data_IF_691995980916
#
_entry.id   IF_691995980916
#
_cell.length_a   1.000
_cell.length_b   1.000
_cell.length_c   1.000
_cell.angle_alpha   90.00
_cell.angle_beta   90.00
_cell.angle_gamma   90.00
#
_symmetry.space_group_name_H-M   'P 1'
#
loop_
_entity.id
_entity.type
_entity.pdbx_description
1 polymer ?
#
# COMPACT_ATOMS: atom_id res chain seq x y z
N UNK A 1 -18.71 6.26 1.94
CA UNK A 1 -19.67 6.10 1.86
C UNK A 1 -21.27 5.25 2.63
N UNK A 2 -21.14 6.03 3.59
CA UNK A 2 -21.96 5.85 4.37
C UNK A 2 -22.73 7.32 4.78
N UNK A 3 -22.47 7.82 3.90
CA UNK A 3 -23.44 9.05 3.81
C UNK A 3 -24.46 9.19 2.59
N UNK A 4 -25.69 9.73 3.15
CA UNK A 4 -26.72 9.88 2.33
C UNK A 4 -27.41 11.14 2.68
N UNK A 5 -28.18 11.54 1.29
CA UNK A 5 -28.55 13.14 0.97
C UNK A 5 -29.98 12.38 0.96
N UNK A 6 -31.01 14.14 2.13
CA UNK A 6 -32.36 14.01 1.59
C UNK A 6 -32.71 15.40 1.67
N UNK A 7 -33.52 16.36 0.74
CA UNK A 7 -34.01 17.62 1.14
C UNK A 7 -32.54 18.54 1.15
N UNK A 8 -31.39 18.24 0.21
CA UNK A 8 -30.34 18.91 0.70
C UNK A 8 -29.26 18.97 1.70
N UNK A 9 -29.98 18.04 2.72
CA UNK A 9 -28.94 17.78 3.95
C UNK A 9 -28.14 16.33 3.92
N UNK A 10 -27.09 15.97 4.55
CA UNK A 10 -26.77 14.85 4.92
C UNK A 10 -26.99 14.12 5.89
N UNK A 11 -26.60 13.07 5.85
CA UNK A 11 -27.31 11.87 7.19
C UNK A 11 -26.15 11.13 6.84
N UNK A 12 -26.18 10.23 7.83
CA UNK A 12 -25.23 9.18 7.66
C UNK A 12 -26.22 7.70 7.22
N UNK A 13 -25.88 6.83 6.37
CA UNK A 13 -26.92 5.65 6.00
C UNK A 13 -26.58 4.88 7.58
N UNK A 14 -28.16 4.22 6.96
CA UNK A 14 -28.56 3.61 8.15
C UNK A 14 -28.28 2.21 7.99
N UNK A 15 -28.18 1.70 6.72
CA UNK A 15 -28.27 0.36 5.96
C UNK A 15 -26.30 0.34 6.28
N UNK A 16 -26.20 -0.42 7.34
CA UNK A 16 -24.09 -0.71 7.01
C UNK A 16 -24.03 -2.30 6.94
N UNK A 17 -23.33 -2.95 6.54
CA UNK A 17 -22.03 -2.41 5.93
C UNK A 17 -22.87 -1.89 4.41
N UNK A 18 -22.88 -0.48 3.76
CA UNK A 18 -22.93 -0.19 2.42
C UNK A 18 -22.40 -1.21 1.21
N UNK A 19 -23.32 -2.00 1.02
CA UNK A 19 -22.65 -2.94 0.05
C UNK A 19 -23.08 -2.57 -1.61
N UNK A 20 -22.00 -2.63 -2.30
CA UNK A 20 -21.84 -2.33 -3.59
C UNK A 20 -22.53 -3.41 -4.60
N UNK A 21 -23.16 -2.64 -5.64
CA UNK A 21 -24.00 -3.37 -6.77
C UNK A 21 -23.00 -4.17 -7.41
N UNK A 22 -23.45 -5.45 -7.67
CA UNK A 22 -22.77 -6.33 -8.72
C UNK A 22 -23.46 -6.64 -9.77
N UNK A 23 -23.43 -5.91 -10.88
CA UNK A 23 -23.84 -6.56 -12.07
C UNK A 23 -24.13 -7.99 -12.67
N UNK A 24 -24.65 -8.55 -12.52
CA UNK A 24 -25.48 -9.88 -12.76
C UNK A 24 -24.13 -10.32 -14.39
N UNK A 25 -24.16 -9.99 -15.31
CA UNK A 25 -23.55 -9.90 -16.38
C UNK A 25 -22.14 -9.53 -16.51
N UNK A 26 -21.18 -8.92 -15.32
CA UNK A 26 -20.03 -9.15 -15.44
C UNK A 26 -19.50 -7.46 -15.72
N UNK A 27 -20.75 -6.82 -16.27
CA UNK A 27 -19.87 -5.32 -16.07
C UNK A 27 -20.02 -4.29 -15.16
N UNK A 28 -19.28 -3.47 -15.31
CA UNK A 28 -18.85 -2.17 -14.54
C UNK A 28 -19.71 -1.02 -14.63
N UNK A 29 -20.56 -0.62 -14.21
CA UNK A 29 -20.74 0.73 -14.32
C UNK A 29 -20.85 1.87 -13.23
N UNK A 30 -20.26 2.97 -13.27
CA UNK A 30 -19.81 4.01 -12.62
C UNK A 30 -21.27 3.99 -11.51
N UNK A 31 -21.05 4.18 -9.79
CA UNK A 31 -22.06 4.30 -9.18
C UNK A 31 -23.12 5.40 -9.36
N UNK A 32 -22.66 6.53 -9.46
CA UNK A 32 -23.63 7.62 -10.54
C UNK A 32 -24.67 7.48 -11.39
N UNK A 33 -24.17 6.49 -12.61
CA UNK A 33 -25.55 5.89 -13.25
C UNK A 33 -26.18 4.19 -13.33
N UNK A 34 -25.87 4.44 -11.74
CA UNK A 34 -26.84 3.22 -10.82
C UNK A 34 -27.99 3.50 -10.37
N UNK A 35 -29.21 3.88 -10.67
CA UNK A 35 -30.67 4.28 -10.31
C UNK A 35 -30.58 3.62 -9.01
N UNK A 36 -30.86 2.19 -9.06
CA UNK A 36 -31.67 1.59 -8.24
C UNK A 36 -30.23 1.47 -6.97
N UNK A 37 -28.76 1.66 -7.15
CA UNK A 37 -27.89 2.31 -5.81
C UNK A 37 -28.20 3.34 -5.09
N UNK A 38 -28.38 4.36 -6.26
CA UNK A 38 -28.54 5.62 -5.91
C UNK A 38 -29.46 6.01 -5.20
N UNK A 39 -30.44 5.77 -5.87
CA UNK A 39 -32.18 6.07 -5.48
C UNK A 39 -32.65 5.17 -4.24
N UNK A 40 -32.98 5.61 -3.10
CA UNK A 40 -33.92 4.61 -2.35
C UNK A 40 -35.04 4.72 -2.30
N UNK A 41 -35.25 3.76 -1.63
CA UNK A 41 -37.39 3.79 -2.16
C UNK A 41 -37.67 4.53 -0.70
N UNK A 42 -36.94 5.07 0.29
CA UNK A 42 -37.39 5.87 1.11
C UNK A 42 -36.85 7.40 0.91
N UNK A 43 -36.70 7.82 0.00
CA UNK A 43 -36.64 9.15 -0.78
C UNK A 43 -34.61 9.39 -0.42
N UNK A 44 -34.05 8.48 -0.19
CA UNK A 44 -32.92 8.87 0.27
C UNK A 44 -32.10 8.91 -0.98
N UNK A 45 -30.82 9.58 -1.32
CA UNK A 45 -30.07 9.34 -1.97
C UNK A 45 -28.76 9.08 -1.76
N UNK A 46 -28.06 8.11 -1.92
CA UNK A 46 -26.68 7.63 -1.17
C UNK A 46 -25.34 8.22 -1.89
N UNK A 47 -24.25 8.17 -1.14
CA UNK A 47 -23.06 8.50 -1.89
C UNK A 47 -22.49 7.84 -2.96
N UNK A 48 -22.17 8.44 -4.10
CA UNK A 48 -22.19 7.68 -5.14
C UNK A 48 -19.92 7.95 -5.58
N UNK A 49 -20.19 8.97 -5.40
CA UNK A 49 -18.36 9.30 -4.92
C UNK A 49 -17.86 8.08 -4.08
N UNK A 50 -16.18 8.31 -4.83
CA UNK A 50 -15.27 7.24 -4.20
C UNK A 50 -14.59 8.29 -2.98
N UNK A 51 -14.19 7.29 -2.44
CA UNK A 51 -12.74 8.53 -1.49
C UNK A 51 -11.86 8.53 -2.26
N UNK A 52 -10.78 9.56 -2.13
CA UNK A 52 -9.49 9.48 -2.63
C UNK A 52 -8.62 8.21 -2.67
N UNK A 53 -7.79 7.89 -3.44
CA UNK A 53 -6.67 7.11 -3.93
C UNK A 53 -6.47 6.53 -2.13
N UNK A 54 -5.79 7.84 -1.32
CA UNK A 54 -4.78 7.21 -0.44
C UNK A 54 -5.32 7.34 0.78
N UNK A 55 -6.75 7.26 0.84
CA UNK A 55 -7.72 7.42 2.16
C UNK A 55 -7.75 6.23 3.04
N UNK A 56 -8.03 5.38 2.40
CA UNK A 56 -8.02 3.63 2.69
C UNK A 56 -6.03 3.19 3.88
N UNK A 57 -5.67 3.72 2.96
CA UNK A 57 -3.59 3.17 3.10
C UNK A 57 -3.33 4.45 4.03
N UNK A 58 -4.17 5.07 3.98
CA UNK A 58 -3.68 6.46 5.34
C UNK A 58 -3.58 5.73 6.92
N UNK A 59 -4.29 5.04 7.16
CA UNK A 59 -4.24 4.17 8.31
C UNK A 59 -4.10 2.92 8.74
N UNK A 60 -3.50 2.22 7.26
CA UNK A 60 -3.97 0.44 7.27
C UNK A 60 -2.63 0.09 8.31
N UNK A 61 -1.44 0.38 8.68
CA UNK A 61 -0.45 0.84 9.60
C UNK A 61 -0.87 0.45 11.14
N UNK A 62 -1.86 0.87 11.13
CA UNK A 62 -2.79 1.30 12.91
C UNK A 62 -3.63 0.05 12.66
N UNK A 63 -4.32 -0.11 11.61
CA UNK A 63 -5.09 -1.88 11.68
C UNK A 63 -4.48 -2.64 11.72
N UNK A 64 -3.27 -2.55 11.08
CA UNK A 64 -2.18 -3.88 11.25
C UNK A 64 -1.83 -4.34 12.94
N UNK A 65 -1.94 -3.43 13.48
CA UNK A 65 -1.69 -3.80 15.23
C UNK A 65 -3.03 -4.51 15.95
N UNK A 66 -4.07 -4.45 15.09
CA UNK A 66 -5.55 -5.46 15.82
C UNK A 66 -6.21 -5.87 14.20
N UNK A 67 -5.34 -6.78 13.69
CA UNK A 67 -6.15 -7.22 12.37
C UNK A 67 -6.94 -7.68 12.45
N UNK A 68 -7.43 -8.44 13.51
CA UNK A 68 -8.51 -9.85 13.78
C UNK A 68 -9.52 -8.98 14.57
N UNK A 69 -9.75 -7.61 15.10
CA UNK A 69 -10.20 -7.08 15.35
C UNK A 69 -11.90 -6.50 14.45
N UNK A 70 -12.78 -7.42 15.08
CA UNK A 70 -13.91 -6.93 14.15
C UNK A 70 -14.85 -6.00 14.55
N UNK A 71 -14.79 -5.60 16.09
CA UNK A 71 -15.33 -4.50 16.33
C UNK A 71 -15.28 -2.63 16.72
N UNK A 72 -13.48 -2.85 16.65
CA UNK A 72 -12.92 -1.58 16.37
C UNK A 72 -12.22 -1.53 15.20
N UNK A 73 -11.79 -0.23 14.86
CA UNK A 73 -10.35 -0.48 13.63
C UNK A 73 -9.51 -0.80 14.25
N UNK A 74 -8.96 -0.50 15.28
CA UNK A 74 -7.97 -1.08 16.09
C UNK A 74 -8.31 -0.99 17.46
N UNK A 75 -7.74 -1.36 18.22
CA UNK A 75 -7.38 -1.49 19.95
C UNK A 75 -5.79 -1.10 20.70
N UNK A 76 -5.74 -1.04 21.69
CA UNK A 76 -5.02 -0.76 22.79
C UNK A 76 -3.61 -1.53 22.21
N UNK A 77 -3.80 -2.07 21.25
CA UNK A 77 -2.55 -2.98 20.75
C UNK A 77 -1.52 -2.09 19.78
N UNK A 78 -2.40 -0.81 19.38
CA UNK A 78 -1.91 0.27 19.07
C UNK A 78 -0.97 1.17 19.65
N UNK A 79 -0.94 1.43 20.92
CA UNK A 79 -0.20 1.75 21.66
C UNK A 79 1.10 1.30 22.06
N UNK A 80 1.31 0.14 21.69
CA UNK A 80 2.60 -0.68 22.05
C UNK A 80 3.50 -0.61 20.28
N UNK A 81 2.61 -0.94 19.50
CA UNK A 81 3.33 -0.93 18.09
C UNK A 81 3.96 0.47 17.52
N UNK A 82 3.00 1.29 18.03
CA UNK A 82 2.97 2.98 16.89
C UNK A 82 3.58 4.03 18.37
N UNK A 83 4.40 5.10 17.90
CA UNK A 83 4.84 4.97 16.19
C UNK A 83 5.76 3.83 15.47
N UNK A 84 5.34 3.55 14.41
CA UNK A 84 6.54 2.87 13.47
C UNK A 84 7.93 3.43 13.67
N UNK A 85 8.28 2.17 14.28
CA UNK A 85 9.84 2.86 14.14
C UNK A 85 11.17 3.16 12.75
N UNK A 86 10.38 2.00 12.27
CA UNK A 86 11.40 2.53 10.32
C UNK A 86 10.10 2.10 9.51
N UNK A 87 9.78 3.36 8.85
CA UNK A 87 8.73 3.07 7.09
C UNK A 87 9.67 3.77 6.07
N UNK A 88 9.64 2.73 5.32
CA UNK A 88 10.39 2.51 3.77
C UNK A 88 9.16 2.43 2.97
N UNK A 89 9.92 3.43 1.96
CA UNK A 89 8.80 3.26 0.87
C UNK A 89 9.88 4.63 0.07
N UNK A 90 9.02 4.82 -1.50
CA UNK A 90 9.55 5.78 -2.44
C UNK A 90 9.64 6.80 -1.94
N UNK A 91 10.12 7.77 -2.74
CA UNK A 91 10.32 9.24 -2.56
C UNK A 91 9.23 10.04 -2.97
N UNK A 92 8.40 9.97 -4.14
CA UNK A 92 7.55 9.89 -4.47
C UNK A 92 5.96 9.88 -3.81
N UNK A 93 6.44 9.35 -2.74
CA UNK A 93 5.04 9.11 -1.42
C UNK A 93 4.76 10.68 -0.85
N UNK A 94 5.86 11.30 -0.54
CA UNK A 94 6.32 12.15 0.46
C UNK A 94 5.23 13.39 0.37
N UNK A 95 4.34 14.07 -0.81
CA UNK A 95 3.59 14.60 -1.04
C UNK A 95 2.19 13.83 -1.54
N UNK A 96 2.03 12.54 -1.46
CA UNK A 96 1.00 11.64 -1.31
C UNK A 96 0.56 10.58 -0.09
N UNK A 97 1.10 9.28 -0.40
CA UNK A 97 0.57 8.34 1.10
C UNK A 97 1.45 8.86 2.42
N UNK A 98 1.86 9.35 2.29
CA UNK A 98 2.84 10.10 3.98
C UNK A 98 2.14 11.65 3.99
N UNK A 99 1.87 12.24 3.09
CA UNK A 99 0.68 13.80 4.02
C UNK A 99 -0.51 12.93 4.17
N UNK A 100 -0.74 12.17 3.54
CA UNK A 100 -2.81 11.66 4.01
C UNK A 100 -2.20 10.81 5.27
N UNK A 101 -1.33 10.08 5.48
CA UNK A 101 -0.83 9.32 6.40
C UNK A 101 -0.82 10.01 7.66
N UNK A 102 0.06 11.18 7.70
CA UNK A 102 -0.01 12.06 8.79
C UNK A 102 -0.97 13.15 9.07
N UNK A 103 -1.70 13.58 8.56
CA UNK A 103 -2.81 14.29 8.03
C UNK A 103 -4.05 13.18 9.10
N UNK A 104 -4.01 11.93 8.48
CA UNK A 104 -4.86 11.26 8.93
C UNK A 104 -4.71 10.75 10.46
N UNK A 105 -3.50 10.79 10.60
CA UNK A 105 -2.52 10.22 12.36
C UNK A 105 -3.34 11.16 13.09
N UNK A 106 -3.21 12.69 12.78
CA UNK A 106 -3.46 13.81 13.24
C UNK A 106 -4.53 13.95 13.78
N UNK A 107 -5.84 13.54 12.97
CA UNK A 107 -7.31 13.52 13.24
C UNK A 107 -7.50 12.60 14.44
N UNK A 108 -7.06 11.25 14.02
CA UNK A 108 -7.28 10.10 14.75
C UNK A 108 -6.27 10.48 16.34
N UNK A 109 -5.01 11.36 16.41
CA UNK A 109 -4.96 11.80 18.09
C UNK A 109 -5.90 12.99 18.39
N UNK A 110 -6.27 13.60 17.57
CA UNK A 110 -7.42 14.91 18.13
C UNK A 110 -8.49 13.85 18.36
N UNK A 111 -9.20 12.81 18.00
CA UNK A 111 -9.94 12.07 18.55
C UNK A 111 -9.99 11.28 19.80
N UNK A 112 -8.71 11.40 20.27
CA UNK A 112 -8.06 10.39 21.74
C UNK A 112 -7.70 8.47 21.35
N UNK A 113 -7.66 8.43 19.43
CA UNK A 113 -7.52 7.38 19.57
C UNK A 113 -6.38 6.78 19.59
N UNK A 114 -4.87 7.85 19.31
CA UNK A 114 -4.10 7.39 19.19
C UNK A 114 -2.88 9.03 20.37
N UNK A 115 -1.86 8.45 20.76
CA UNK A 115 -1.25 9.57 21.76
C UNK A 115 -0.27 10.03 21.03
N UNK A 116 0.46 9.85 19.56
CA UNK A 116 1.82 9.88 19.31
C UNK A 116 1.12 11.32 18.49
N UNK A 117 1.79 12.34 18.08
CA UNK A 117 1.71 13.21 16.96
C UNK A 117 1.81 12.83 15.56
N UNK A 118 3.17 11.96 15.05
CA UNK A 118 3.10 11.35 14.45
C UNK A 118 3.48 10.27 14.36
N UNK A 119 2.78 9.48 12.66
CA UNK A 119 2.54 7.83 12.86
C UNK A 119 3.85 6.93 12.61
N UNK A 120 4.90 7.80 12.34
CA UNK A 120 6.28 7.00 11.76
C UNK A 120 7.48 8.13 12.73
N UNK A 121 8.55 7.38 13.60
CA UNK A 121 9.87 7.73 14.07
C UNK A 121 10.61 7.93 12.61
N UNK A 122 10.87 7.33 12.13
CA UNK A 122 12.10 7.46 10.97
C UNK A 122 11.24 7.25 9.79
N UNK A 123 11.80 7.96 8.51
CA UNK A 123 11.57 7.41 7.24
C UNK A 123 12.92 7.30 6.30
N UNK A 124 12.77 6.03 5.84
CA UNK A 124 13.53 5.96 4.48
C UNK A 124 12.84 5.38 3.02
N UNK A 125 13.43 7.02 2.74
CA UNK A 125 12.85 7.05 1.21
C UNK A 125 14.09 6.10 0.37
N UNK A 126 13.21 5.62 -0.44
CA UNK A 126 13.71 4.78 -1.66
C UNK A 126 14.27 5.49 -2.85
N UNK A 127 15.61 4.94 -3.17
CA UNK A 127 15.80 5.41 -4.67
C UNK A 127 14.49 4.69 -6.08
N UNK A 128 14.44 5.29 -6.64
CA UNK A 128 14.24 4.13 -8.06
C UNK A 128 14.95 3.51 -8.28
N UNK A 129 14.73 2.54 -9.01
CA UNK A 129 14.78 1.18 -9.71
C UNK A 129 14.97 1.51 -11.17
N UNK A 130 15.96 1.58 -11.90
CA UNK A 130 16.37 2.07 -13.64
C UNK A 130 16.66 0.91 -14.38
N UNK A 131 16.09 1.50 -15.48
CA UNK A 131 16.17 0.32 -16.45
C UNK A 131 17.06 0.98 -17.69
N UNK A 132 18.08 0.69 -17.97
CA UNK A 132 18.96 1.79 -19.31
C UNK A 132 18.81 3.22 -19.36
N UNK A 133 19.33 3.48 -17.86
CA UNK A 133 19.46 5.13 -16.98
C UNK A 133 18.23 5.67 -16.95
N UNK A 134 16.92 4.65 -17.25
CA UNK A 134 15.39 5.52 -17.41
C UNK A 134 14.20 4.72 -16.42
N UNK A 135 13.55 5.43 -15.42
CA UNK A 135 12.22 5.27 -14.75
C UNK A 135 11.48 4.01 -15.47
N UNK A 136 11.89 2.72 -14.89
CA UNK A 136 10.69 1.89 -15.62
C UNK A 136 9.21 1.78 -15.46
N UNK A 137 8.72 2.19 -17.23
CA UNK A 137 7.51 2.07 -17.44
C UNK A 137 6.94 1.13 -18.73
N UNK A 138 6.23 0.63 -18.80
CA UNK A 138 5.40 -0.22 -19.76
C UNK A 138 5.20 0.01 -20.90
N UNK A 139 5.05 1.64 -20.86
CA UNK A 139 4.95 2.64 -22.32
C UNK A 139 6.17 2.68 -22.54
N UNK A 140 7.52 2.47 -22.28
CA UNK A 140 8.68 2.49 -22.45
C UNK A 140 8.99 1.17 -22.99
N UNK A 141 8.80 0.22 -22.16
CA UNK A 141 8.66 -1.21 -22.67
C UNK A 141 10.12 -1.78 -21.72
N UNK A 142 10.71 -0.94 -20.93
CA UNK A 142 11.70 -1.30 -20.25
C UNK A 142 11.68 -1.82 -18.71
N UNK A 143 10.56 -2.87 -18.33
CA UNK A 143 9.62 -3.21 -17.44
C UNK A 143 10.41 -4.36 -17.35
N UNK A 144 10.68 -4.99 -16.00
CA UNK A 144 11.94 -5.91 -15.58
C UNK A 144 10.16 -6.52 -14.95
N UNK A 145 9.96 -7.97 -15.28
CA UNK A 145 9.29 -8.73 -14.41
C UNK A 145 10.06 -9.57 -13.22
N UNK A 146 9.78 -9.61 -12.24
CA UNK A 146 10.41 -10.21 -11.35
C UNK A 146 9.94 -11.47 -11.34
N UNK A 147 9.01 -12.49 -12.01
CA UNK A 147 8.29 -14.08 -12.00
C UNK A 147 9.82 -14.66 -12.92
N UNK A 148 10.26 -13.84 -13.77
CA UNK A 148 10.87 -14.57 -14.72
C UNK A 148 12.41 -15.22 -13.90
N UNK A 149 12.79 -13.78 -13.20
CA UNK A 149 13.75 -13.81 -12.75
C UNK A 149 13.80 -14.90 -11.51
N UNK A 150 13.02 -15.13 -11.18
CA UNK A 150 12.52 -15.64 -9.70
C UNK A 150 12.56 -17.20 -10.44
N UNK A 151 12.02 -17.27 -11.32
CA UNK A 151 12.28 -19.08 -12.00
C UNK A 151 13.61 -19.10 -12.41
N UNK A 152 14.24 -18.42 -12.74
CA UNK A 152 15.67 -18.86 -13.55
C UNK A 152 16.77 -18.30 -12.77
N UNK A 153 16.59 -17.48 -11.17
CA UNK A 153 17.92 -17.15 -10.33
C UNK A 153 17.38 -17.38 -8.93
N UNK A 154 16.20 -17.92 -8.61
CA UNK A 154 15.58 -17.90 -7.58
C UNK A 154 15.27 -16.41 -6.65
N UNK A 155 14.52 -16.60 -5.88
CA UNK A 155 14.35 -15.04 -4.68
C UNK A 155 15.50 -14.79 -4.09
N UNK A 156 16.17 -15.20 -3.62
CA UNK A 156 17.59 -14.92 -2.88
C UNK A 156 18.74 -13.94 -4.04
N UNK A 157 18.36 -14.48 -5.10
CA UNK A 157 19.51 -13.61 -5.79
C UNK A 157 19.32 -12.43 -5.65
N UNK A 158 17.89 -12.37 -6.40
CA UNK A 158 17.25 -11.01 -6.28
C UNK A 158 17.61 -9.95 -5.62
N UNK A 159 16.81 -10.43 -4.54
CA UNK A 159 17.02 -9.53 -3.26
C UNK A 159 18.62 -9.61 -2.71
N UNK A 160 19.25 -10.36 -2.86
CA UNK A 160 20.92 -9.94 -2.75
C UNK A 160 21.40 -9.08 -4.22
N UNK A 161 20.93 -8.80 -4.74
CA UNK A 161 21.27 -8.17 -5.55
C UNK A 161 21.15 -6.74 -5.47
N UNK A 162 19.26 -6.52 -4.80
CA UNK A 162 18.98 -5.72 -4.94
C UNK A 162 19.53 -4.69 -3.81
N UNK A 163 19.74 -5.25 -2.57
CA UNK A 163 20.58 -4.89 -1.62
C UNK A 163 22.15 -4.82 -1.31
N UNK A 164 22.83 -5.11 -2.58
CA UNK A 164 24.18 -4.99 -2.97
C UNK A 164 24.61 -4.08 -3.60
N UNK A 165 23.83 -3.86 -4.73
CA UNK A 165 24.44 -3.43 -6.06
C UNK A 165 24.18 -1.25 -5.74
N UNK A 166 23.22 -0.81 -4.91
CA UNK A 166 23.35 0.34 -4.63
C UNK A 166 22.47 0.22 -2.94
N UNK A 167 23.07 1.98 -1.95
CA UNK A 167 22.71 2.02 -0.90
C UNK A 167 20.58 2.00 -1.03
N UNK A 168 19.77 2.24 -0.45
CA UNK A 168 18.62 1.99 -0.45
C UNK A 168 17.95 3.39 -0.91
N UNK A 169 18.99 4.48 -0.58
CA UNK A 169 18.44 5.61 -0.71
C UNK A 169 18.91 5.94 -1.78
N UNK A 170 19.78 5.43 -3.05
CA UNK A 170 19.99 5.76 -4.10
C UNK A 170 18.98 5.07 -4.71
N UNK A 171 19.11 5.75 -6.55
CA UNK A 171 18.88 4.74 -7.04
C UNK A 171 19.74 3.52 -7.58
N UNK A 172 18.82 2.71 -8.27
CA UNK A 172 19.74 1.48 -8.52
C UNK A 172 19.49 1.31 -10.18
N UNK A 173 20.77 0.57 -10.78
CA UNK A 173 20.27 0.04 -11.83
C UNK A 173 20.27 -1.07 -12.22
N UNK A 174 18.96 -1.80 -12.84
CA UNK A 174 18.88 -3.14 -13.42
C UNK A 174 19.94 -3.44 -14.01
N UNK A 175 20.57 -4.68 -13.60
CA UNK A 175 21.73 -5.42 -14.48
C UNK A 175 21.91 -6.82 -14.47
N UNK A 176 21.30 -7.47 -15.28
CA UNK A 176 20.99 -9.20 -15.53
C UNK A 176 22.65 -9.31 -15.13
N UNK A 177 23.45 -9.09 -15.52
CA UNK A 177 24.83 -9.12 -14.94
C UNK A 177 25.22 -9.40 -13.50
N UNK A 178 25.05 -8.64 -12.71
CA UNK A 178 25.00 -8.27 -11.52
C UNK A 178 24.24 -9.12 -11.10
N UNK A 179 23.19 -9.60 -11.37
CA UNK A 179 22.12 -10.66 -10.81
C UNK A 179 22.68 -11.92 -10.67
N UNK A 180 22.84 -12.12 -12.16
CA UNK A 180 24.08 -13.45 -11.93
C UNK A 180 24.74 -13.57 -11.25
N UNK A 181 25.57 -12.54 -11.04
CA UNK A 181 26.61 -12.44 -9.88
C UNK A 181 26.48 -13.30 -9.19
N UNK A 182 25.65 -12.11 -8.61
CA UNK A 182 24.59 -12.52 -7.51
C UNK A 182 24.04 -14.00 -6.58
N UNK A 183 23.46 -14.53 -8.02
CA UNK A 183 23.15 -16.05 -7.82
C UNK A 183 24.55 -16.84 -7.86
N UNK A 184 25.39 -16.75 -8.67
CA UNK A 184 27.08 -17.61 -8.52
C UNK A 184 27.54 -17.52 -7.15
N UNK A 185 27.35 -16.42 -6.70
CA UNK A 185 27.92 -15.90 -4.94
C UNK A 185 27.11 -16.74 -4.19
N UNK A 186 25.42 -16.82 -4.09
CA UNK A 186 24.86 -17.51 -2.91
C UNK A 186 25.30 -19.29 -3.33
N UNK A 187 25.50 -19.89 -4.69
CA UNK A 187 25.69 -20.99 -5.26
C UNK A 187 27.11 -21.37 -4.30
N UNK A 188 27.99 -20.40 -4.50
CA UNK A 188 29.30 -20.92 -3.81
C UNK A 188 29.12 -20.68 -2.35
N UNK A 189 28.53 -19.63 -1.43
CA UNK A 189 28.27 -20.05 -0.14
C UNK A 189 27.75 -21.01 0.06
N UNK A 190 26.40 -21.75 -0.41
CA UNK A 190 26.14 -22.80 -0.30
C UNK A 190 26.42 -23.88 -0.31
N UNK A 191 27.44 -24.40 -1.52
CA UNK A 191 28.62 -25.07 -1.41
C UNK A 191 29.85 -25.30 -0.51
N UNK A 192 29.97 -24.12 -0.10
CA UNK A 192 31.04 -24.03 1.06
C UNK A 192 30.75 -24.58 2.19
N UNK A 193 29.47 -23.85 2.77
CA UNK A 193 28.68 -24.42 3.84
C UNK A 193 27.65 -26.39 4.00
N UNK A 194 28.29 -26.71 2.95
CA UNK A 194 28.15 -27.88 2.95
C UNK A 194 29.45 -28.89 2.83
N UNK A 195 30.50 -28.02 2.63
CA UNK A 195 32.03 -28.58 3.21
C UNK A 195 32.22 -28.88 5.14
N UNK A 196 31.62 -27.85 5.59
CA UNK A 196 31.71 -27.35 6.78
C UNK A 196 31.48 -28.21 7.88
N UNK A 197 30.12 -29.07 7.58
CA UNK A 197 29.53 -29.86 8.20
C UNK A 197 29.74 -31.10 7.76
#
# INVERSE_FOLDING_TARGET
RDREYKDGKTYRAKDLPVVLPVNKDGTYKPLHQNEDFRYKSDGYERETDTFDTFMESSWYFARYTSAQNKKEIFDKNTEYWLPVDLYIGGVEHAILHLLYSRFFYKVLRDMGMVKNDEPFKKLLTQGMVLKDGAKMSKSKGNTVDPKEYIENYGADSIRTFMIFASPPEQSLEWSDNGLEGCHKFLKRLWALSLKIN
#
